data_IF_150951470731
#
_entry.id   IF_150951470731
#
_cell.length_a   1.000
_cell.length_b   1.000
_cell.length_c   1.000
_cell.angle_alpha   90.00
_cell.angle_beta   90.00
_cell.angle_gamma   90.00
#
_symmetry.space_group_name_H-M   'P 1'
#
loop_
_entity.id
_entity.type
_entity.pdbx_description
1 polymer ?
#
# COMPACT_ATOMS: atom_id res chain seq x y z
N UNK A 1 14.44 6.01 -6.18
CA UNK A 1 15.79 6.74 -5.89
C UNK A 1 16.58 6.63 -6.94
N UNK A 2 17.18 7.68 -7.97
CA UNK A 2 18.53 7.87 -8.61
C UNK A 2 19.76 8.14 -8.11
N UNK A 3 20.69 6.54 -8.12
CA UNK A 3 22.11 6.65 -7.64
C UNK A 3 23.15 7.87 -8.46
N UNK A 4 23.72 8.63 -7.57
CA UNK A 4 24.53 10.07 -8.20
C UNK A 4 25.89 9.38 -8.65
N UNK A 5 26.36 8.54 -7.54
CA UNK A 5 27.78 8.03 -6.79
C UNK A 5 27.83 7.31 -6.00
N UNK A 6 29.20 6.37 -5.75
CA UNK A 6 29.37 5.23 -5.01
C UNK A 6 30.42 5.91 -4.06
N UNK A 7 30.19 5.82 -2.96
CA UNK A 7 30.89 5.77 -1.43
C UNK A 7 31.51 4.88 -1.02
N UNK A 8 33.09 4.72 -0.56
CA UNK A 8 33.64 3.47 0.43
C UNK A 8 33.05 4.24 1.98
N UNK A 9 33.40 3.08 2.74
CA UNK A 9 32.84 2.56 3.80
C UNK A 9 33.89 3.89 4.58
N UNK A 10 34.61 3.90 4.85
CA UNK A 10 36.19 5.19 5.19
C UNK A 10 35.43 6.53 4.96
N UNK A 11 34.28 6.97 4.06
CA UNK A 11 33.88 8.25 3.68
C UNK A 11 32.74 8.60 4.66
N UNK A 12 32.27 7.58 5.52
CA UNK A 12 31.07 7.67 6.43
C UNK A 12 31.08 8.04 7.90
N UNK A 13 30.76 9.64 8.11
CA UNK A 13 30.90 9.96 9.17
C UNK A 13 30.42 9.24 10.57
N UNK A 14 31.28 8.19 10.88
CA UNK A 14 30.77 7.46 12.26
C UNK A 14 31.40 8.55 13.53
N UNK A 15 31.91 9.61 13.32
CA UNK A 15 32.38 10.35 14.08
C UNK A 15 31.39 11.33 14.92
N UNK A 16 30.44 11.89 13.99
CA UNK A 16 29.28 12.67 13.86
C UNK A 16 28.05 12.18 15.49
N UNK A 17 28.23 10.76 14.73
CA UNK A 17 27.32 9.86 16.31
C UNK A 17 28.50 9.16 17.09
N UNK A 18 29.13 9.19 17.33
CA UNK A 18 30.20 9.11 18.18
C UNK A 18 30.64 7.75 18.02
N UNK A 19 30.58 7.21 16.80
CA UNK A 19 31.55 5.65 16.98
C UNK A 19 29.91 4.86 16.09
N UNK A 20 28.95 5.91 15.69
CA UNK A 20 27.49 4.99 15.41
C UNK A 20 27.05 5.90 14.56
N UNK A 21 26.13 5.37 13.38
CA UNK A 21 25.74 5.83 12.39
C UNK A 21 23.96 5.58 12.34
N UNK A 22 23.04 6.24 11.99
CA UNK A 22 21.76 5.85 12.67
C UNK A 22 21.59 5.41 10.79
N UNK A 23 20.47 4.15 10.86
CA UNK A 23 20.31 3.54 9.99
C UNK A 23 18.31 3.63 9.70
N UNK A 24 17.68 4.41 8.72
CA UNK A 24 16.52 3.99 8.23
C UNK A 24 16.17 2.57 7.66
N UNK A 25 15.69 1.87 8.08
CA UNK A 25 15.29 0.17 7.62
C UNK A 25 13.94 0.71 6.84
N UNK A 26 13.80 0.51 5.38
CA UNK A 26 12.98 0.37 4.74
C UNK A 26 12.39 -0.71 4.21
N UNK A 27 11.01 -1.47 3.92
CA UNK A 27 10.98 -2.93 3.13
C UNK A 27 10.98 -2.43 0.93
N UNK A 28 11.80 -3.34 0.55
CA UNK A 28 12.05 -3.10 -0.79
C UNK A 28 10.36 -3.13 -1.04
N UNK A 29 10.09 -3.74 -1.01
CA UNK A 29 8.43 -4.49 -2.17
C UNK A 29 7.50 -3.09 -1.49
N UNK A 30 7.23 -2.80 -0.26
CA UNK A 30 5.71 -2.13 -0.13
C UNK A 30 6.58 -0.36 0.22
N UNK A 31 7.92 -0.11 0.13
CA UNK A 31 8.54 0.97 0.83
C UNK A 31 8.20 1.68 2.08
N UNK A 32 8.00 0.66 2.72
CA UNK A 32 7.04 1.21 4.33
C UNK A 32 8.26 1.43 5.18
N UNK A 33 8.37 2.05 5.90
CA UNK A 33 9.69 2.75 6.67
C UNK A 33 9.44 1.79 8.14
N UNK A 34 10.25 0.68 8.32
CA UNK A 34 10.04 -0.25 9.03
C UNK A 34 10.46 -0.13 10.98
N UNK A 35 11.73 -0.01 11.03
CA UNK A 35 12.23 0.92 12.44
C UNK A 35 13.47 2.22 11.65
N UNK A 36 14.44 2.52 12.91
CA UNK A 36 15.36 2.95 12.80
C UNK A 36 16.04 2.64 14.03
N UNK A 37 17.46 2.33 13.57
CA UNK A 37 18.46 1.39 14.54
C UNK A 37 19.81 2.55 14.42
N UNK A 38 21.16 1.62 14.76
CA UNK A 38 22.27 2.59 14.68
C UNK A 38 23.16 1.47 14.34
N UNK A 39 23.89 1.75 13.66
CA UNK A 39 25.17 0.77 13.11
C UNK A 39 26.89 1.25 13.83
N UNK A 40 27.63 0.21 14.22
CA UNK A 40 29.02 0.50 14.38
C UNK A 40 29.38 0.20 12.82
N UNK A 41 30.87 1.10 12.83
CA UNK A 41 31.53 0.22 11.38
C UNK A 41 31.52 -1.49 11.56
N UNK A 42 31.74 -1.73 12.75
CA UNK A 42 31.44 -3.52 12.53
C UNK A 42 30.19 -4.14 12.39
N UNK A 43 29.44 -3.47 12.89
CA UNK A 43 27.85 -3.90 12.88
C UNK A 43 27.58 -3.68 10.80
N UNK A 44 28.04 -2.74 10.38
CA UNK A 44 28.13 -2.28 8.66
C UNK A 44 28.54 -3.68 8.58
N UNK A 45 29.96 -3.46 8.61
CA UNK A 45 30.65 -4.81 7.87
C UNK A 45 30.07 -6.22 7.98
N UNK A 46 29.39 -6.95 9.24
CA UNK A 46 28.57 -7.72 8.81
C UNK A 46 27.50 -7.82 8.49
N UNK A 47 26.62 -6.64 7.57
CA UNK A 47 25.42 -6.69 7.56
C UNK A 47 25.86 -6.57 5.77
N UNK A 48 27.43 -6.01 5.49
CA UNK A 48 28.00 -6.75 4.25
C UNK A 48 28.37 -7.92 3.81
N UNK A 49 28.63 -8.84 4.48
CA UNK A 49 29.31 -9.91 5.16
C UNK A 49 28.09 -11.06 4.81
N UNK A 50 27.25 -10.56 5.66
CA UNK A 50 26.06 -11.81 5.73
C UNK A 50 24.74 -11.52 4.67
N UNK A 51 25.13 -10.40 3.87
CA UNK A 51 23.85 -9.77 4.06
C UNK A 51 22.25 -9.89 4.62
N UNK A 52 22.81 -9.88 5.93
CA UNK A 52 21.53 -10.02 6.87
C UNK A 52 21.80 -8.72 7.96
N UNK A 53 21.05 -7.72 7.79
CA UNK A 53 21.28 -6.71 8.70
C UNK A 53 21.37 -6.84 10.61
N UNK A 54 22.39 -6.39 10.37
CA UNK A 54 23.11 -6.43 12.26
C UNK A 54 23.27 -5.04 12.58
N UNK A 55 22.88 -4.76 13.84
CA UNK A 55 23.28 -3.61 14.42
C UNK A 55 23.56 -3.40 16.17
N UNK A 56 24.44 -2.30 16.33
CA UNK A 56 24.63 -1.77 17.27
C UNK A 56 23.83 -1.60 18.16
N UNK A 57 23.44 -2.35 19.66
CA UNK A 57 22.37 -1.65 20.59
C UNK A 57 22.96 -0.71 21.35
N UNK A 58 22.68 0.54 21.51
CA UNK A 58 23.13 1.58 22.43
C UNK A 58 23.27 1.23 24.02
N UNK A 59 21.95 0.69 24.41
CA UNK A 59 21.85 0.82 25.46
C UNK A 59 22.80 -0.92 26.20
N UNK A 60 22.45 -2.02 25.79
CA UNK A 60 23.31 -3.22 25.59
C UNK A 60 24.70 -2.99 25.85
N UNK A 61 25.18 -1.77 24.81
CA UNK A 61 26.73 -1.64 23.65
C UNK A 61 26.95 -2.78 23.07
N UNK A 62 26.40 -3.47 22.56
CA UNK A 62 26.48 -4.57 21.52
C UNK A 62 26.31 -4.61 20.28
N UNK A 63 27.29 -5.51 19.65
CA UNK A 63 26.58 -5.55 18.25
C UNK A 63 25.05 -7.04 18.44
N UNK A 64 24.55 -7.03 17.65
CA UNK A 64 23.25 -7.79 17.34
C UNK A 64 22.48 -8.05 16.15
N UNK A 65 22.50 -9.26 15.67
CA UNK A 65 21.57 -9.67 14.33
C UNK A 65 20.13 -9.57 14.38
N UNK A 66 19.12 -8.95 13.32
CA UNK A 66 18.41 -8.83 13.70
C UNK A 66 17.41 -9.92 13.33
N UNK A 67 16.71 -10.14 14.30
CA UNK A 67 16.28 -11.70 14.17
C UNK A 67 16.48 -12.95 14.88
N UNK A 68 17.57 -12.17 15.20
CA UNK A 68 18.73 -13.57 16.18
C UNK A 68 18.25 -14.81 17.42
N UNK A 69 17.24 -14.01 17.57
CA UNK A 69 16.36 -14.84 18.57
C UNK A 69 14.70 -15.26 17.93
N UNK A 70 14.37 -14.21 17.13
CA UNK A 70 12.79 -14.58 16.92
C UNK A 70 12.18 -15.00 15.24
N UNK A 71 13.78 -15.06 15.00
CA UNK A 71 13.65 -15.79 13.29
C UNK A 71 13.22 -14.84 12.48
N UNK A 72 12.94 -12.96 13.38
CA UNK A 72 12.24 -12.05 12.20
C UNK A 72 13.03 -11.11 11.69
N UNK A 73 14.15 -11.84 10.70
CA UNK A 73 15.58 -11.15 10.29
C UNK A 73 15.34 -10.01 9.30
N UNK A 74 16.57 -9.11 8.78
CA UNK A 74 15.92 -8.74 7.53
C UNK A 74 17.07 -8.74 6.46
N UNK A 75 16.94 -9.25 5.36
CA UNK A 75 17.80 -9.61 4.35
C UNK A 75 18.00 -8.33 3.56
N UNK A 76 19.39 -7.92 3.36
CA UNK A 76 19.64 -6.60 2.78
C UNK A 76 19.04 -6.84 1.33
N UNK A 77 18.85 -6.03 0.68
CA UNK A 77 18.65 -5.91 -0.86
C UNK A 77 19.30 -4.40 -1.36
N UNK A 78 19.59 -3.49 -0.54
CA UNK A 78 20.36 -1.99 -0.81
C UNK A 78 20.62 -1.56 0.30
N UNK A 79 21.67 -0.45 0.02
CA UNK A 79 21.94 0.07 0.77
C UNK A 79 22.62 1.47 0.47
N UNK A 80 21.80 2.31 0.62
CA UNK A 80 21.82 3.84 0.40
C UNK A 80 22.36 4.70 1.88
N UNK A 81 23.10 6.24 1.21
CA UNK A 81 23.86 6.54 2.42
C UNK A 81 23.21 8.31 1.75
N UNK A 82 23.11 9.11 3.06
CA UNK A 82 22.81 10.67 2.85
C UNK A 82 23.97 11.22 1.89
N UNK A 83 23.17 12.33 1.78
CA UNK A 83 23.97 13.59 1.34
C UNK A 83 25.79 13.89 1.91
N UNK A 84 25.17 13.82 3.24
CA UNK A 84 26.56 14.50 3.97
C UNK A 84 27.21 12.79 4.78
N UNK A 85 27.06 12.05 4.05
CA UNK A 85 27.71 10.16 5.04
C UNK A 85 27.38 10.12 6.50
N UNK A 86 25.94 10.88 6.60
CA UNK A 86 25.89 10.32 7.95
C UNK A 86 24.86 9.39 8.42
N UNK A 87 23.90 9.13 7.76
CA UNK A 87 23.32 8.24 7.92
C UNK A 87 23.22 7.29 6.39
N UNK A 88 22.60 5.96 7.19
CA UNK A 88 22.52 4.65 5.98
C UNK A 88 20.85 4.33 6.21
N UNK A 89 20.38 4.29 4.76
CA UNK A 89 19.21 3.82 4.28
C UNK A 89 19.19 2.78 4.05
N UNK A 90 18.59 1.25 4.61
CA UNK A 90 18.46 -0.56 4.44
C UNK A 90 17.06 -0.23 3.50
N UNK A 91 17.23 -0.80 2.61
CA UNK A 91 16.06 -1.76 1.80
C UNK A 91 16.14 -3.11 2.05
N UNK A 92 14.96 -3.24 3.27
CA UNK A 92 15.17 -5.29 3.28
C UNK A 92 13.81 -5.78 2.69
N UNK A 93 14.19 -7.13 2.56
CA UNK A 93 13.21 -7.73 2.96
C UNK A 93 13.05 -8.36 4.43
N UNK A 94 11.87 -8.11 4.76
CA UNK A 94 11.56 -8.57 6.48
C UNK A 94 10.74 -9.65 5.98
N UNK A 95 11.39 -10.56 7.07
CA UNK A 95 10.56 -11.84 7.29
C UNK A 95 9.89 -12.09 8.58
N UNK A 96 8.75 -11.96 9.07
CA UNK A 96 7.83 -11.81 10.38
C UNK A 96 7.73 -10.39 10.28
N UNK A 97 7.49 -10.23 11.89
CA UNK A 97 7.78 -8.51 11.89
C UNK A 97 8.58 -7.87 12.47
N UNK A 98 8.54 -6.78 12.01
CA UNK A 98 10.06 -5.64 12.30
C UNK A 98 10.09 -5.41 13.57
N UNK A 99 9.06 -5.11 14.43
CA UNK A 99 8.98 -4.29 15.66
C UNK A 99 8.81 -6.19 16.74
N UNK A 100 8.88 -6.24 17.66
CA UNK A 100 9.04 -6.58 19.11
C UNK A 100 7.47 -7.02 19.16
N UNK A 101 6.39 -6.11 19.10
CA UNK A 101 5.61 -5.99 19.90
C UNK A 101 4.12 -6.75 18.45
N UNK A 102 4.27 -7.50 17.47
CA UNK A 102 4.45 -8.09 16.86
C UNK A 102 3.70 -7.09 15.62
N UNK A 103 3.77 -5.90 15.36
CA UNK A 103 3.75 -5.12 14.34
C UNK A 103 4.53 -5.13 13.38
N UNK A 104 4.43 -5.11 12.14
CA UNK A 104 5.55 -5.14 10.60
C UNK A 104 6.39 -4.12 10.77
N UNK A 105 5.84 -2.67 11.50
CA UNK A 105 6.69 -1.28 11.01
C UNK A 105 6.83 -1.31 12.98
N UNK A 106 7.43 -0.15 13.46
CA UNK A 106 7.90 0.29 14.76
C UNK A 106 6.90 1.32 14.43
N UNK A 107 6.49 2.51 13.32
CA UNK A 107 6.11 3.45 13.27
C UNK A 107 4.72 3.41 13.58
N UNK A 108 3.98 2.49 14.43
CA UNK A 108 2.52 2.75 14.24
C UNK A 108 1.42 3.47 15.58
N UNK A 109 2.30 4.58 15.77
CA UNK A 109 1.62 5.52 16.74
C UNK A 109 1.54 6.73 16.25
N UNK A 110 1.01 7.29 16.22
CA UNK A 110 0.77 8.66 15.87
C UNK A 110 1.21 9.57 17.32
N UNK A 111 1.66 11.31 16.89
CA UNK A 111 1.50 11.44 17.47
C UNK A 111 0.29 12.11 18.14
N UNK A 112 0.02 12.99 19.60
CA UNK A 112 -1.95 13.71 19.53
C UNK A 112 -1.60 15.19 18.85
N UNK A 113 -0.78 15.79 19.40
CA UNK A 113 -0.33 16.95 18.76
C UNK A 113 -0.05 17.30 17.59
N UNK A 114 0.41 16.48 16.37
CA UNK A 114 0.80 16.11 14.93
C UNK A 114 -1.05 15.94 14.62
N UNK A 115 -2.32 15.50 15.22
CA UNK A 115 -2.88 14.73 14.83
C UNK A 115 -4.15 16.48 13.54
N UNK A 116 -3.98 17.54 14.21
CA UNK A 116 -3.88 18.58 14.01
C UNK A 116 -3.87 19.19 12.03
N UNK A 117 -2.82 18.87 12.41
CA UNK A 117 -2.03 18.74 11.15
C UNK A 117 -2.77 17.66 9.93
N UNK A 118 -2.97 16.47 10.44
CA UNK A 118 -3.41 15.63 9.53
C UNK A 118 -5.11 16.30 9.28
N UNK A 119 -5.57 16.42 10.28
CA UNK A 119 -7.40 16.98 10.39
C UNK A 119 -7.31 17.60 9.20
N UNK A 120 -5.92 18.71 8.99
CA UNK A 120 -6.16 19.99 8.37
C UNK A 120 -6.30 19.79 6.56
N UNK A 121 -5.23 18.99 6.66
CA UNK A 121 -4.57 18.48 5.41
C UNK A 121 -5.78 17.66 4.94
N UNK A 122 -6.46 16.90 5.82
CA UNK A 122 -7.80 15.83 5.03
C UNK A 122 -8.85 16.81 4.84
N UNK A 123 -8.90 18.33 6.00
CA UNK A 123 -10.16 19.49 4.95
C UNK A 123 -9.40 20.16 3.85
N UNK A 124 -8.02 19.92 3.36
CA UNK A 124 -8.34 20.54 2.14
C UNK A 124 -8.26 19.64 1.14
N UNK A 125 -7.84 18.47 1.45
CA UNK A 125 -8.12 16.42 0.51
C UNK A 125 -9.44 16.81 0.30
N UNK A 126 -10.41 16.83 1.33
CA UNK A 126 -12.26 17.29 0.83
C UNK A 126 -12.69 18.35 0.07
N UNK A 127 -11.93 19.24 0.66
CA UNK A 127 -12.52 20.38 -0.66
C UNK A 127 -11.67 20.21 -2.26
N UNK A 128 -10.66 19.82 -2.23
CA UNK A 128 -9.98 19.58 -3.23
C UNK A 128 -11.07 18.55 -4.18
N UNK A 129 -11.46 17.44 -3.78
CA UNK A 129 -12.20 16.29 -4.14
C UNK A 129 -13.75 17.22 -4.14
N UNK A 130 -14.25 17.69 -3.69
CA UNK A 130 -15.82 19.01 -3.97
C UNK A 130 -15.49 20.09 -5.32
N UNK A 131 -14.54 20.53 -5.20
CA UNK A 131 -13.98 21.19 -6.46
C UNK A 131 -14.17 20.75 -7.65
N UNK A 132 -13.10 19.06 -7.49
CA UNK A 132 -13.01 18.02 -8.88
C UNK A 132 -14.61 17.93 -9.03
N UNK A 133 -15.25 17.44 -8.33
CA UNK A 133 -16.39 17.05 -8.37
C UNK A 133 -17.61 18.01 -9.15
N UNK A 134 -17.32 19.45 -8.61
CA UNK A 134 -18.20 20.30 -9.20
C UNK A 134 -17.75 20.54 -10.93
N UNK A 135 -16.60 20.77 -10.94
CA UNK A 135 -15.98 20.90 -12.16
C UNK A 135 -16.46 20.17 -13.28
N UNK A 136 -16.96 18.71 -12.96
CA UNK A 136 -17.19 17.29 -13.53
C UNK A 136 -18.58 17.64 -14.04
N UNK A 137 -19.43 18.21 -13.15
CA UNK A 137 -21.10 18.64 -13.43
C UNK A 137 -21.26 19.45 -14.66
N UNK A 138 -20.19 20.34 -14.80
CA UNK A 138 -20.05 21.82 -16.30
C UNK A 138 -19.80 20.61 -17.55
N UNK A 139 -19.59 19.80 -17.76
CA UNK A 139 -19.45 18.78 -19.10
C UNK A 139 -21.17 18.19 -19.42
N UNK A 140 -21.35 18.05 -20.94
CA UNK A 140 -22.04 17.64 -21.67
C UNK A 140 -22.39 16.01 -21.57
N UNK A 141 -21.02 15.25 -20.65
CA UNK A 141 -21.02 13.69 -20.43
C UNK A 141 -20.84 13.42 -19.09
N UNK A 142 -21.27 13.24 -18.32
CA UNK A 142 -21.73 13.37 -16.84
C UNK A 142 -20.61 12.55 -15.89
N UNK A 143 -20.60 11.24 -16.42
CA UNK A 143 -19.60 10.41 -15.45
C UNK A 143 -18.42 9.80 -16.10
N UNK A 144 -17.76 9.77 -17.11
CA UNK A 144 -16.70 9.43 -17.98
C UNK A 144 -15.48 10.37 -17.07
N UNK A 145 -15.91 11.80 -17.06
CA UNK A 145 -14.98 12.92 -16.33
C UNK A 145 -14.60 13.01 -15.03
N UNK A 146 -15.17 12.34 -14.09
CA UNK A 146 -15.07 12.41 -12.70
C UNK A 146 -13.15 12.52 -12.43
N UNK A 147 -13.14 10.59 -13.01
CA UNK A 147 -11.64 10.31 -12.58
C UNK A 147 -10.75 10.84 -13.77
N UNK A 148 -10.88 11.51 -14.72
CA UNK A 148 -10.33 12.36 -15.41
C UNK A 148 -9.98 12.96 -15.12
N UNK A 149 -10.31 13.65 -14.35
CA UNK A 149 -9.95 15.07 -13.21
C UNK A 149 -9.45 14.27 -12.25
N UNK A 150 -9.61 13.28 -11.83
CA UNK A 150 -9.10 12.96 -10.48
C UNK A 150 -7.43 12.59 -11.31
N UNK A 151 -7.15 12.10 -11.83
CA UNK A 151 -5.87 11.74 -12.30
C UNK A 151 -4.56 13.27 -12.66
N UNK A 152 -5.64 14.18 -12.65
CA UNK A 152 -4.65 15.79 -12.31
C UNK A 152 -3.68 15.83 -11.24
N UNK A 153 -4.55 14.83 -9.97
CA UNK A 153 -4.02 15.20 -8.72
C UNK A 153 -3.37 13.78 -7.72
N UNK A 154 -2.30 13.73 -7.66
CA UNK A 154 -1.20 12.86 -7.63
C UNK A 154 -1.76 12.27 -5.81
N UNK A 155 -1.81 13.60 -5.10
CA UNK A 155 -2.03 14.07 -3.52
C UNK A 155 -3.37 13.41 -3.17
N UNK A 156 -4.61 13.19 -4.08
CA UNK A 156 -5.77 12.53 -4.71
C UNK A 156 -5.46 11.03 -4.18
N UNK A 157 -4.63 10.48 -5.23
CA UNK A 157 -4.65 8.88 -5.42
C UNK A 157 -3.97 8.11 -4.20
N UNK A 158 -2.99 9.10 -3.63
CA UNK A 158 -1.95 8.76 -2.29
C UNK A 158 -3.07 8.97 -1.33
N UNK A 159 -3.83 9.77 -1.00
CA UNK A 159 -4.73 10.07 -0.37
C UNK A 159 -5.74 8.67 -0.10
N UNK A 160 -6.26 8.51 -1.85
CA UNK A 160 -7.47 7.53 -1.68
C UNK A 160 -6.69 6.19 -1.26
N UNK A 161 -5.55 5.81 -1.50
CA UNK A 161 -5.04 4.83 -1.23
C UNK A 161 -4.64 4.56 0.23
N UNK A 162 -4.43 5.75 0.91
CA UNK A 162 -4.20 5.24 1.94
C UNK A 162 -5.11 4.86 2.92
N UNK A 163 -6.44 5.64 2.47
CA UNK A 163 -7.86 5.41 3.03
C UNK A 163 -8.82 3.99 2.85
N UNK A 164 -7.64 3.71 1.64
CA UNK A 164 -8.34 2.26 1.50
C UNK A 164 -7.55 1.55 2.57
N UNK A 165 -6.53 1.20 2.44
CA UNK A 165 -4.94 0.67 3.14
C UNK A 165 -5.68 0.58 4.80
N UNK A 166 -5.89 1.82 5.42
CA UNK A 166 -6.73 2.22 6.35
C UNK A 166 -7.81 1.17 6.67
N UNK A 167 -8.72 1.02 5.85
CA UNK A 167 -10.35 0.25 5.97
C UNK A 167 -10.21 -1.08 5.82
N UNK A 168 -9.37 -1.83 5.03
CA UNK A 168 -9.18 -3.26 4.39
C UNK A 168 -8.10 -4.18 5.04
N UNK A 169 -8.79 -5.06 5.22
CA UNK A 169 -7.65 -5.99 6.06
C UNK A 169 -6.59 -6.09 4.87
N UNK A 170 -4.74 -6.42 5.65
CA UNK A 170 -4.10 -7.21 5.42
C UNK A 170 -3.84 -8.73 4.74
N UNK A 171 -4.83 -9.31 5.97
CA UNK A 171 -4.37 -10.58 4.99
C UNK A 171 -5.70 -11.25 3.83
N UNK A 172 -4.98 -10.53 3.11
CA UNK A 172 -5.60 -10.57 1.58
C UNK A 172 -4.38 -11.37 0.59
N UNK A 173 -4.88 -12.24 0.21
CA UNK A 173 -3.82 -12.70 -1.53
C UNK A 173 -3.81 -11.67 -2.22
N UNK A 174 -4.42 -11.22 -3.02
CA UNK A 174 -4.85 -10.73 -4.19
C UNK A 174 -5.70 -9.10 -4.27
N UNK A 175 -5.08 -8.30 -5.07
CA UNK A 175 -6.26 -7.04 -5.14
C UNK A 175 -6.47 -6.82 -6.29
N UNK A 176 -7.59 -6.79 -6.68
CA UNK A 176 -8.86 -6.69 -8.17
C UNK A 176 -9.25 -5.37 -8.65
N UNK A 177 -9.00 -5.04 -9.99
CA UNK A 177 -9.70 -4.25 -9.94
C UNK A 177 -10.12 -4.44 -11.56
N UNK A 178 -11.39 -3.91 -11.99
CA UNK A 178 -12.20 -3.62 -13.39
C UNK A 178 -11.51 -3.38 -14.58
N UNK A 179 -11.56 -2.14 -14.53
CA UNK A 179 -11.23 -1.09 -15.94
C UNK A 179 -11.31 0.58 -15.59
N UNK A 180 -11.05 1.03 -16.42
CA UNK A 180 -10.36 2.30 -16.01
C UNK A 180 -9.90 3.09 -15.24
N UNK A 181 -10.27 3.82 -14.26
CA UNK A 181 -9.72 4.48 -12.92
C UNK A 181 -9.23 3.84 -11.78
N UNK A 182 -9.88 2.83 -11.46
CA UNK A 182 -10.05 1.91 -10.44
C UNK A 182 -8.77 0.86 -10.30
N UNK A 183 -8.48 1.11 -11.84
CA UNK A 183 -6.85 0.32 -12.19
C UNK A 183 -5.39 0.96 -11.44
N UNK A 184 -5.47 2.14 -11.11
CA UNK A 184 -4.36 3.09 -11.02
C UNK A 184 -4.17 3.12 -9.56
N UNK A 185 -5.26 3.67 -8.85
CA UNK A 185 -5.71 3.35 -7.85
C UNK A 185 -5.40 2.12 -7.26
N UNK A 186 -5.81 0.66 -7.78
CA UNK A 186 -5.78 -0.26 -7.14
C UNK A 186 -4.70 -0.83 -7.39
N UNK A 187 -3.74 -0.62 -7.85
CA UNK A 187 -1.99 -0.35 -8.22
C UNK A 187 -1.53 0.16 -6.95
N UNK A 188 -1.41 1.27 -6.63
CA UNK A 188 -1.17 1.75 -5.25
C UNK A 188 -1.51 1.25 -4.38
N UNK A 189 -2.61 0.49 -3.94
CA UNK A 189 -2.97 -0.08 -2.98
C UNK A 189 -2.64 -1.36 -2.99
N UNK A 190 -2.25 -2.32 -4.20
CA UNK A 190 -1.64 -3.37 -3.98
C UNK A 190 -0.70 -3.20 -4.00
N UNK A 191 0.57 -2.38 -4.17
CA UNK A 191 1.91 -2.18 -4.05
C UNK A 191 1.90 -1.74 -2.51
N UNK A 192 1.09 -1.34 -2.09
CA UNK A 192 1.20 -0.24 -0.48
C UNK A 192 0.71 -2.24 0.77
N UNK A 193 0.24 -2.90 0.24
CA UNK A 193 -0.46 -4.20 0.87
C UNK A 193 0.67 -5.15 0.63
N UNK A 194 2.00 -5.16 -0.57
CA UNK A 194 2.67 -6.70 -1.38
C UNK A 194 1.86 -7.11 -1.46
N UNK A 195 0.89 -6.74 -1.96
CA UNK A 195 0.24 -7.76 -2.83
C UNK A 195 0.19 -7.64 -4.40
N UNK A 196 -0.10 -8.59 -5.36
CA UNK A 196 -0.62 -8.68 -6.80
C UNK A 196 -1.51 -8.51 -7.31
N UNK A 197 -1.83 -7.26 -8.15
CA UNK A 197 -3.27 -6.62 -8.60
C UNK A 197 -3.36 -7.83 -9.71
N UNK A 198 -5.29 -8.30 -9.77
CA UNK A 198 -5.74 -8.67 -11.32
C UNK A 198 -6.08 -7.66 -11.58
N UNK A 199 -6.04 -7.65 -12.93
CA UNK A 199 -7.34 -6.70 -13.82
C UNK A 199 -8.24 -7.23 -14.65
N UNK A 200 -9.40 -6.91 -14.33
CA UNK A 200 -10.26 -8.14 -14.43
C UNK A 200 -11.25 -7.66 -15.86
N UNK A 201 -11.43 -8.26 -16.97
CA UNK A 201 -11.87 -7.09 -17.76
C UNK A 201 -13.49 -8.09 -18.33
N UNK A 202 -14.62 -7.04 -18.61
CA UNK A 202 -15.60 -7.55 -19.59
C UNK A 202 -14.78 -8.06 -21.09
N UNK A 203 -15.33 -9.37 -21.66
CA UNK A 203 -15.48 -9.77 -22.97
C UNK A 203 -17.11 -8.58 -23.63
N UNK A 204 -16.07 -8.03 -24.74
CA UNK A 204 -17.51 -7.94 -25.53
C UNK A 204 -17.62 -9.45 -26.39
N UNK A 205 -18.97 -9.80 -25.97
CA UNK A 205 -18.96 -11.34 -26.69
C UNK A 205 -19.81 -10.92 -27.79
N UNK A 206 -19.23 -11.33 -28.98
CA UNK A 206 -19.95 -11.40 -30.26
C UNK A 206 -20.61 -12.98 -30.54
N UNK A 207 -21.50 -12.80 -29.26
CA UNK A 207 -22.03 -13.93 -29.51
C UNK A 207 -23.82 -13.44 -28.15
N UNK A 208 -24.76 -13.46 -28.54
CA UNK A 208 -25.88 -13.21 -27.66
C UNK A 208 -26.22 -13.85 -26.44
N UNK A 209 -25.51 -14.38 -25.69
CA UNK A 209 -25.64 -14.97 -24.64
C UNK A 209 -24.76 -15.03 -23.68
N UNK A 210 -24.85 -14.15 -22.32
CA UNK A 210 -23.63 -13.95 -21.27
C UNK A 210 -22.42 -13.31 -21.90
N UNK A 211 -22.12 -12.48 -20.96
CA UNK A 211 -20.57 -11.91 -20.76
C UNK A 211 -19.81 -12.42 -19.91
N UNK A 212 -18.99 -13.69 -20.72
CA UNK A 212 -18.31 -14.35 -19.88
C UNK A 212 -16.82 -13.65 -19.79
N UNK A 213 -16.80 -13.71 -17.99
CA UNK A 213 -15.62 -12.67 -17.76
C UNK A 213 -13.87 -13.71 -17.30
N UNK A 214 -12.79 -13.34 -17.69
CA UNK A 214 -11.65 -14.03 -17.24
C UNK A 214 -11.02 -14.22 -15.84
N UNK A 215 -11.61 -15.66 -14.98
CA UNK A 215 -11.10 -15.55 -14.05
C UNK A 215 -9.71 -16.62 -13.77
N UNK A 216 -8.96 -16.62 -14.87
CA UNK A 216 -7.79 -17.44 -14.67
C UNK A 216 -6.52 -17.30 -13.80
N UNK A 217 -6.96 -16.18 -13.38
CA UNK A 217 -5.62 -15.13 -12.00
C UNK A 217 -5.94 -15.51 -11.35
N UNK A 218 -7.18 -16.41 -10.09
CA UNK A 218 -7.82 -16.22 -9.45
C UNK A 218 -7.77 -17.60 -8.84
N UNK A 219 -7.77 -18.29 -8.03
CA UNK A 219 -8.13 -19.81 -7.25
C UNK A 219 -8.59 -20.15 -6.38
N UNK A 220 -9.25 -20.75 -6.24
CA UNK A 220 -10.65 -21.31 -5.35
C UNK A 220 -9.86 -21.31 -3.93
N UNK A 221 -10.01 -20.39 -2.89
CA UNK A 221 -9.74 -20.09 -1.66
C UNK A 221 -9.23 -18.79 -1.60
N UNK A 222 -8.70 -18.61 -2.42
CA UNK A 222 -7.86 -17.29 -2.54
C UNK A 222 -9.26 -16.01 -1.93
N UNK A 223 -8.44 -15.39 -1.07
CA UNK A 223 -8.69 -14.00 -0.33
C UNK A 223 -8.21 -12.64 -1.10
N UNK A 224 -9.76 -12.38 -1.76
CA UNK A 224 -9.14 -11.07 -2.32
C UNK A 224 -9.78 -9.72 -2.01
N UNK A 225 -9.22 -8.37 -2.16
CA UNK A 225 -9.57 -7.12 -2.22
C UNK A 225 -10.19 -6.77 -3.38
N UNK A 226 -11.74 -6.14 -3.74
CA UNK A 226 -11.92 -5.58 -4.88
C UNK A 226 -12.26 -4.04 -4.67
N UNK A 227 -11.62 -3.35 -5.80
CA UNK A 227 -11.28 -2.06 -6.05
C UNK A 227 -12.00 -1.93 -7.00
N UNK A 228 -13.36 -0.59 -7.08
CA UNK A 228 -13.71 -0.30 -8.39
C UNK A 228 -14.15 1.35 -8.19
N UNK A 229 -14.58 1.99 -9.22
CA UNK A 229 -15.11 3.23 -9.45
C UNK A 229 -16.13 3.45 -8.45
N UNK A 230 -17.01 3.09 -9.01
CA UNK A 230 -19.13 2.63 -8.46
C UNK A 230 -19.25 1.50 -8.63
N UNK A 231 -19.96 1.13 -7.90
CA UNK A 231 -21.35 -0.36 -7.77
C UNK A 231 -21.49 0.27 -9.55
N UNK A 232 -21.69 -1.62 -9.51
CA UNK A 232 -22.48 -1.53 -10.99
C UNK A 232 -22.79 -2.96 -11.44
N UNK A 233 -23.70 -3.04 -12.53
CA UNK A 233 -24.02 -4.74 -12.69
C UNK A 233 -23.06 -5.12 -12.75
N UNK A 234 -21.97 -4.80 -13.51
CA UNK A 234 -20.75 -5.36 -14.03
C UNK A 234 -20.12 -6.17 -13.16
N UNK A 235 -19.71 -5.57 -11.74
CA UNK A 235 -19.15 -5.45 -10.26
C UNK A 235 -20.20 -6.38 -9.56
N UNK A 236 -21.24 -6.23 -10.05
CA UNK A 236 -22.19 -7.53 -9.27
C UNK A 236 -21.97 -8.99 -9.85
N UNK A 237 -21.72 -8.98 -11.13
CA UNK A 237 -21.84 -10.04 -12.19
C UNK A 237 -20.66 -10.76 -11.78
N UNK A 238 -19.02 -10.22 -11.52
CA UNK A 238 -17.77 -10.39 -10.90
C UNK A 238 -18.03 -10.79 -9.73
N UNK A 239 -18.49 -10.41 -8.62
CA UNK A 239 -18.66 -10.81 -7.49
C UNK A 239 -19.57 -12.41 -7.53
N UNK A 240 -20.24 -12.65 -8.40
CA UNK A 240 -20.87 -13.61 -8.09
C UNK A 240 -20.63 -15.06 -8.63
N UNK A 241 -19.68 -14.37 -9.86
CA UNK A 241 -18.56 -15.63 -10.94
C UNK A 241 -17.07 -15.70 -9.68
N UNK A 242 -16.69 -14.72 -9.32
CA UNK A 242 -15.89 -14.92 -7.97
C UNK A 242 -16.33 -16.22 -6.67
N UNK A 243 -17.39 -15.84 -6.38
CA UNK A 243 -18.19 -16.12 -5.40
C UNK A 243 -18.32 -17.59 -5.91
N UNK A 244 -18.94 -18.16 -7.07
CA UNK A 244 -19.39 -19.18 -7.60
C UNK A 244 -18.35 -20.41 -7.82
N UNK A 245 -16.42 -19.59 -7.90
CA UNK A 245 -15.80 -20.30 -7.93
C UNK A 245 -15.09 -20.53 -6.49
N UNK A 246 -16.03 -20.24 -5.86
CA UNK A 246 -14.81 -20.45 -4.08
C UNK A 246 -13.83 -19.73 -3.73
N UNK A 247 -13.69 -18.28 -4.53
CA UNK A 247 -12.91 -17.26 -4.16
C UNK A 247 -13.68 -16.66 -2.99
N UNK A 248 -12.58 -16.36 -1.90
CA UNK A 248 -13.47 -15.49 -0.82
C UNK A 248 -12.99 -14.09 -0.96
N UNK A 249 -14.21 -13.32 -0.84
CA UNK A 249 -13.97 -11.90 -1.15
C UNK A 249 -13.99 -11.11 0.62
N UNK A 250 -12.68 -10.53 0.55
CA UNK A 250 -12.30 -9.46 1.92
C UNK A 250 -12.88 -8.32 2.14
N UNK A 251 -13.53 -7.70 1.08
CA UNK A 251 -14.32 -6.25 1.28
C UNK A 251 -14.08 -6.14 -0.21
N UNK A 252 -14.98 -4.96 -0.54
CA UNK A 252 -15.64 -4.15 -1.85
C UNK A 252 -15.22 -2.72 -1.89
N UNK A 253 -14.33 -2.43 -1.92
CA UNK A 253 -14.20 -1.07 -2.33
C UNK A 253 -14.22 -0.06 -3.70
N UNK A 254 -15.62 0.72 -3.58
CA UNK A 254 -16.06 1.99 -4.73
C UNK A 254 -15.41 3.28 -4.55
N UNK A 255 -15.28 3.38 -5.12
CA UNK A 255 -14.16 5.24 -5.04
C UNK A 255 -15.25 5.95 -4.49
N UNK A 256 -16.64 6.34 -5.24
CA UNK A 256 -17.69 6.61 -5.20
C UNK A 256 -18.59 5.89 -4.70
N UNK A 257 -19.78 6.60 -3.92
CA UNK A 257 -20.99 6.05 -3.76
C UNK A 257 -21.80 7.21 -4.73
N UNK A 258 -23.48 6.59 -4.84
CA UNK A 258 -24.28 7.67 -5.04
C UNK A 258 -25.50 6.72 -4.22
N UNK A 259 -26.38 8.04 -3.64
CA UNK A 259 -27.46 6.94 -2.25
C UNK A 259 -28.29 6.43 -3.16
N UNK A 260 -28.33 5.90 -4.77
CA UNK A 260 -29.37 5.68 -4.95
C UNK A 260 -29.08 4.70 -5.76
N UNK A 261 -28.19 3.24 -5.49
CA UNK A 261 -27.72 2.47 -6.17
C UNK A 261 -28.76 0.85 -5.19
N UNK A 262 -29.89 0.55 -5.83
CA UNK A 262 -30.17 -1.10 -5.20
C UNK A 262 -29.32 -1.85 -5.41
N UNK A 263 -28.38 -1.65 -6.25
CA UNK A 263 -26.82 -2.95 -6.27
C UNK A 263 -26.15 -3.46 -5.01
N UNK A 264 -26.05 -2.04 -4.36
CA UNK A 264 -25.57 -1.76 -3.20
C UNK A 264 -26.24 -2.80 -2.22
N UNK A 265 -27.31 -3.06 -1.96
CA UNK A 265 -28.00 -3.97 -0.67
C UNK A 265 -27.96 -5.05 -1.71
N UNK A 266 -28.01 -5.60 -2.37
CA UNK A 266 -27.75 -7.09 -3.59
C UNK A 266 -26.56 -7.80 -3.35
N UNK A 267 -25.16 -6.73 -3.33
CA UNK A 267 -23.81 -7.36 -2.83
C UNK A 267 -23.98 -7.65 -1.60
N UNK A 268 -24.04 -6.51 -0.52
CA UNK A 268 -24.62 -6.78 0.90
C UNK A 268 -25.16 -7.96 1.34
N UNK A 269 -26.33 -8.40 1.00
CA UNK A 269 -27.01 -9.51 1.12
C UNK A 269 -26.44 -11.17 0.65
N UNK A 270 -25.76 -10.80 -0.73
CA UNK A 270 -25.15 -11.57 -0.94
C UNK A 270 -23.69 -12.37 -0.67
N UNK A 271 -22.67 -11.27 -0.20
CA UNK A 271 -21.29 -11.57 0.26
C UNK A 271 -21.63 -11.50 1.55
N UNK A 272 -22.34 -10.40 2.52
CA UNK A 272 -22.19 -10.31 3.76
C UNK A 272 -20.86 -9.51 4.08
N UNK A 273 -20.10 -9.29 2.89
CA UNK A 273 -18.54 -8.09 3.32
C UNK A 273 -18.58 -6.78 3.63
N UNK A 274 -18.13 -5.82 4.01
CA UNK A 274 -17.87 -4.78 3.88
C UNK A 274 -17.78 -4.15 2.96
N UNK A 275 -18.83 -3.29 1.78
CA UNK A 275 -18.56 -2.58 1.28
C UNK A 275 -18.26 -1.30 1.68
N UNK A 276 -16.92 -0.56 1.35
CA UNK A 276 -16.37 0.77 1.82
C UNK A 276 -16.55 1.76 0.60
N UNK A 277 -16.90 2.92 0.77
CA UNK A 277 -17.26 4.11 0.25
C UNK A 277 -16.30 5.18 0.47
N UNK A 278 -15.13 5.46 -0.11
CA UNK A 278 -14.07 6.26 0.23
C UNK A 278 -14.50 7.84 -0.16
N UNK A 279 -15.49 8.24 -1.02
CA UNK A 279 -15.85 9.57 -1.61
C UNK A 279 -17.30 9.45 -1.70
N UNK A 280 -18.31 9.82 -0.44
CA UNK A 280 -19.62 10.16 -0.42
C UNK A 280 -20.12 11.42 -1.45
N UNK A 281 -20.95 11.48 -2.51
CA UNK A 281 -21.17 12.70 -3.16
C UNK A 281 -23.06 12.46 -3.42
#
# INVERSE_FOLDING_TARGET
MKVKSAIEIDELDFKKGNGLIPVIVQEYSTRKVLMLAYMNKEALMRTLETGIAHYYSRSRRKLWMKGETSGHIQIVRRIFVDCDNDTILLQVEQVGNACHTGEHTCFHKTLKEGQKIHEKFNEHIKKLIKKVFEESKTGNKSNSYLGSKLLHYPELYEWIAEKIDENTPDDIDKVIALEGLSIPIAQLVASRKGKPLIVMRSKQSESKNGEHMYIHSVKHGEKVLIIDTTISDTLTSIVDELVGSGVRIAAIVCLISSEKCSSEKLIRERVGVNIYSIISI
#
